data_IF_202493676292
#
_entry.id   IF_202493676292
#
_cell.length_a   1.000
_cell.length_b   1.000
_cell.length_c   1.000
_cell.angle_alpha   90.00
_cell.angle_beta   90.00
_cell.angle_gamma   90.00
#
_symmetry.space_group_name_H-M   'P 1'
#
loop_
_entity.id
_entity.type
_entity.pdbx_description
1 polymer ?
#
# COMPACT_ATOMS: atom_id res chain seq x y z
N UNK A 1 -12.50 6.29 -19.12
CA UNK A 1 -12.77 6.23 -17.25
C UNK A 1 -11.66 5.44 -17.05
N UNK A 2 -10.59 5.88 -16.65
CA UNK A 2 -9.39 5.06 -16.03
C UNK A 2 -9.78 3.91 -15.17
N UNK A 3 -9.68 2.97 -15.66
CA UNK A 3 -10.08 1.51 -15.13
C UNK A 3 -8.95 1.22 -14.10
N UNK A 4 -8.94 1.62 -12.38
CA UNK A 4 -7.79 1.57 -11.66
C UNK A 4 -7.76 0.29 -11.32
N UNK A 5 -7.11 -0.29 -11.18
CA UNK A 5 -6.41 -1.75 -11.08
C UNK A 5 -6.61 -2.31 -10.08
N UNK A 6 -7.00 -2.68 -8.87
CA UNK A 6 -6.81 -3.73 -7.62
C UNK A 6 -5.92 -4.46 -8.15
N UNK A 7 -5.00 -4.39 -7.67
CA UNK A 7 -3.93 -5.43 -6.97
C UNK A 7 -3.93 -5.74 -5.41
N UNK A 8 -3.90 -7.30 -4.87
CA UNK A 8 -3.59 -7.32 -3.32
C UNK A 8 -1.96 -7.55 -3.30
N UNK A 9 -1.43 -6.42 -1.88
CA UNK A 9 0.20 -6.42 -1.44
C UNK A 9 0.54 -7.92 -1.02
N UNK A 10 1.43 -8.54 -1.53
CA UNK A 10 1.92 -9.73 -1.39
C UNK A 10 2.49 -9.59 0.23
N UNK A 11 2.55 -8.75 0.69
CA UNK A 11 3.83 -8.48 1.92
C UNK A 11 2.70 -8.54 3.02
N UNK A 12 1.21 -7.63 3.17
CA UNK A 12 0.63 -7.44 4.05
C UNK A 12 -1.05 -7.59 3.34
N UNK A 13 -1.32 -8.34 2.53
CA UNK A 13 -2.75 -8.61 2.11
C UNK A 13 -3.82 -7.53 1.59
N UNK A 14 -3.24 -5.97 1.91
CA UNK A 14 -3.63 -5.33 1.30
C UNK A 14 -4.18 -4.97 0.06
N UNK A 15 -5.43 -4.68 -0.65
CA UNK A 15 -5.90 -4.14 -1.53
C UNK A 15 -5.29 -2.50 -1.62
N UNK A 16 -4.73 -2.69 -3.12
CA UNK A 16 -3.72 -1.35 -3.25
C UNK A 16 -3.99 -0.94 -5.11
N UNK A 17 -4.42 0.34 -5.40
CA UNK A 17 -4.45 0.69 -6.86
C UNK A 17 -2.90 0.20 -7.30
N UNK A 18 -3.17 -0.69 -8.31
CA UNK A 18 -1.55 -1.14 -9.14
C UNK A 18 -0.41 0.24 -9.65
N UNK A 19 -1.36 1.29 -10.02
CA UNK A 19 -0.95 2.63 -10.25
C UNK A 19 -0.25 3.60 -9.58
N UNK A 20 -0.98 3.02 -8.27
CA UNK A 20 -0.07 3.83 -6.93
C UNK A 20 1.21 3.20 -6.40
N UNK A 21 1.92 2.27 -6.63
CA UNK A 21 2.65 1.54 -6.14
C UNK A 21 3.92 1.40 -7.31
N UNK A 22 5.40 1.38 -6.89
CA UNK A 22 6.43 1.37 -7.71
C UNK A 22 7.01 0.35 -8.03
N UNK A 23 6.26 -0.60 -6.78
CA UNK A 23 6.57 -2.20 -7.08
C UNK A 23 5.60 -3.10 -7.46
N UNK A 24 5.72 -4.00 -8.58
CA UNK A 24 4.60 -4.85 -8.52
C UNK A 24 3.93 -5.68 -7.28
N UNK A 25 3.34 -5.45 -6.80
CA UNK A 25 2.63 -6.99 -6.14
C UNK A 25 3.02 -6.05 -4.41
N UNK A 26 3.40 -4.94 -4.39
CA UNK A 26 3.41 -4.21 -2.81
C UNK A 26 3.00 -2.96 -2.75
N UNK A 27 2.05 -2.66 -1.89
CA UNK A 27 1.61 -1.50 -1.62
C UNK A 27 2.30 -0.14 -1.62
N UNK A 28 2.09 0.90 -1.38
CA UNK A 28 3.10 2.01 -1.39
C UNK A 28 3.99 2.26 0.12
N UNK A 29 2.85 1.62 1.31
CA UNK A 29 3.62 1.63 2.17
C UNK A 29 4.67 0.43 2.54
N UNK A 30 4.45 -0.75 2.11
CA UNK A 30 5.43 -1.83 2.40
C UNK A 30 6.17 -1.26 1.07
N UNK A 31 6.36 -1.19 0.38
CA UNK A 31 7.85 -0.70 -0.52
C UNK A 31 8.19 0.30 -0.21
N UNK A 32 8.03 1.04 0.77
CA UNK A 32 8.56 2.16 1.22
C UNK A 32 9.28 1.97 2.58
N UNK A 33 8.66 1.03 3.52
CA UNK A 33 9.43 -0.07 4.52
C UNK A 33 10.38 -0.72 4.27
N UNK A 34 10.07 -1.38 2.88
CA UNK A 34 11.29 -2.53 2.45
C UNK A 34 12.37 -2.61 2.00
N UNK A 35 11.68 -1.44 0.87
CA UNK A 35 12.78 -0.48 -0.23
C UNK A 35 12.90 0.62 -0.08
N UNK A 36 12.83 1.40 0.89
CA UNK A 36 12.96 3.09 0.53
C UNK A 36 12.36 3.38 -0.35
N UNK A 37 11.37 3.39 -0.91
CA UNK A 37 10.08 4.09 -1.87
C UNK A 37 9.43 4.83 -1.40
N UNK A 38 8.80 6.19 -2.21
CA UNK A 38 8.28 6.98 -2.00
C UNK A 38 7.31 6.64 -1.18
N UNK A 39 6.64 6.85 -0.10
CA UNK A 39 5.36 6.61 0.83
C UNK A 39 4.15 7.08 0.09
N UNK A 40 3.12 6.38 -0.25
CA UNK A 40 1.90 7.39 -0.29
C UNK A 40 1.43 8.22 0.73
N UNK A 41 1.26 9.43 0.65
CA UNK A 41 0.94 10.59 1.87
C UNK A 41 -0.40 9.94 2.77
N UNK A 42 -0.78 9.09 2.49
CA UNK A 42 -1.97 8.22 2.50
C UNK A 42 -3.21 8.90 3.11
N UNK A 43 -3.97 9.41 1.96
CA UNK A 43 -5.41 10.29 2.31
C UNK A 43 -6.18 9.14 2.73
N UNK A 44 -6.52 8.80 3.96
CA UNK A 44 -7.80 7.98 4.08
C UNK A 44 -8.91 8.48 4.48
N UNK A 45 -10.44 8.17 3.59
CA UNK A 45 -11.73 8.58 3.33
C UNK A 45 -12.41 6.69 3.48
N UNK A 46 -13.40 6.92 4.45
CA UNK A 46 -14.18 5.81 5.00
C UNK A 46 -13.26 4.40 5.09
N UNK A 47 -12.39 4.46 5.51
CA UNK A 47 -11.46 3.46 6.13
C UNK A 47 -10.61 3.01 4.93
N UNK A 48 -10.45 3.42 3.89
CA UNK A 48 -9.31 3.31 2.68
C UNK A 48 -8.69 4.86 2.39
N UNK A 49 -7.66 4.52 1.81
CA UNK A 49 -7.13 5.57 1.39
C UNK A 49 -7.81 5.84 -0.05
N UNK A 50 -7.75 7.32 -0.75
CA UNK A 50 -8.51 7.36 -1.48
C UNK A 50 -7.28 7.63 -2.97
N UNK A 51 -6.58 7.38 -2.72
CA UNK A 51 -4.69 7.96 -3.57
C UNK A 51 -3.87 6.57 -3.74
N UNK A 52 -4.27 5.66 -3.03
CA UNK A 52 -3.78 4.07 -2.89
C UNK A 52 -4.99 3.33 -2.57
N UNK A 53 -6.33 2.73 -2.33
CA UNK A 53 -6.79 2.07 -1.73
C UNK A 53 -6.27 1.36 -0.66
N UNK A 54 -5.18 1.23 -0.54
CA UNK A 54 -5.09 0.75 1.40
C UNK A 54 -5.87 1.22 2.20
N UNK A 55 -6.05 -0.17 2.85
CA UNK A 55 -7.10 0.14 4.13
C UNK A 55 -6.45 0.05 5.51
N UNK A 56 -5.04 0.32 5.21
CA UNK A 56 -4.12 0.40 6.39
C UNK A 56 -3.64 -1.29 7.34
N UNK A 57 -3.61 -1.87 6.63
CA UNK A 57 -2.99 -3.16 6.74
C UNK A 57 -1.36 -3.30 6.51
N UNK A 58 -1.16 -3.54 8.09
CA UNK A 58 0.46 -4.07 7.64
C UNK A 58 1.10 -4.99 8.02
N UNK A 59 1.89 -5.28 7.22
CA UNK A 59 2.57 -6.70 7.40
C UNK A 59 3.16 -7.07 8.41
N UNK A 60 3.12 -8.47 9.41
CA UNK A 60 3.73 -8.50 10.77
C UNK A 60 4.76 -8.55 10.92
N UNK A 61 5.73 -8.52 9.76
CA UNK A 61 7.37 -7.36 9.36
C UNK A 61 7.83 -6.31 9.54
N UNK A 62 6.48 -5.63 8.68
CA UNK A 62 6.66 -3.99 9.18
C UNK A 62 6.43 -3.70 10.88
N UNK A 63 4.85 -4.58 11.04
CA UNK A 63 4.67 -4.28 12.80
C UNK A 63 5.46 -4.44 13.83
N UNK A 64 6.84 -5.38 13.35
CA UNK A 64 7.96 -5.64 14.57
C UNK A 64 9.35 -4.39 14.04
N UNK A 65 9.02 -3.82 13.19
CA UNK A 65 10.03 -2.88 12.64
C UNK A 65 10.08 -1.50 13.40
N UNK A 66 8.65 -0.97 13.38
CA UNK A 66 8.11 0.24 14.50
C UNK A 66 8.18 -0.01 15.77
N UNK A 67 8.80 -0.82 16.02
CA UNK A 67 8.42 -1.20 18.09
C UNK A 67 10.21 -0.37 18.63
#
# INVERSE_FOLDING_TARGET
MAEKELVVCDECGSLFFKDSSQIMGLCPECAHILYDYPNCPHHFQNGRCVNCYWDGSKSEYIKKQIQ
#
